data_IF_214871714959
#
_entry.id   IF_214871714959
#
_cell.length_a   1.000
_cell.length_b   1.000
_cell.length_c   1.000
_cell.angle_alpha   90.00
_cell.angle_beta   90.00
_cell.angle_gamma   90.00
#
_symmetry.space_group_name_H-M   'P 1'
#
loop_
_entity.id
_entity.type
_entity.pdbx_description
1 polymer ?
#
# COMPACT_ATOMS: atom_id res chain seq x y z
N UNK A 1 4.10 -35.36 12.94
CA UNK A 1 4.47 -34.75 12.02
C UNK A 1 6.26 -35.61 11.65
N UNK A 2 7.00 -35.71 10.28
CA UNK A 2 8.02 -35.87 10.47
C UNK A 2 9.14 -35.00 10.80
N UNK A 3 10.31 -36.01 11.25
CA UNK A 3 11.69 -34.92 11.60
C UNK A 3 12.20 -34.19 10.54
N UNK A 4 11.59 -34.87 9.22
CA UNK A 4 12.58 -34.47 7.57
C UNK A 4 11.40 -33.27 7.42
N UNK A 5 10.08 -33.04 7.51
CA UNK A 5 9.52 -31.95 7.75
C UNK A 5 9.94 -30.84 8.61
N UNK A 6 9.88 -31.05 9.59
CA UNK A 6 10.28 -30.02 11.13
C UNK A 6 11.83 -29.72 10.26
N UNK A 7 12.66 -29.88 9.75
CA UNK A 7 13.88 -30.00 8.95
C UNK A 7 14.07 -28.80 7.86
N UNK A 8 12.64 -29.14 7.06
CA UNK A 8 12.37 -28.27 6.17
C UNK A 8 11.72 -26.84 6.52
N UNK A 9 11.02 -27.11 7.51
CA UNK A 9 10.71 -25.53 8.17
C UNK A 9 11.86 -24.98 8.47
N UNK A 10 12.54 -25.22 9.40
CA UNK A 10 13.55 -24.49 9.89
C UNK A 10 14.53 -24.25 8.78
N UNK A 11 14.70 -24.89 7.61
CA UNK A 11 15.42 -23.80 6.45
C UNK A 11 14.57 -23.09 5.81
N UNK A 12 13.18 -22.96 5.95
CA UNK A 12 12.39 -21.86 5.44
C UNK A 12 11.90 -22.77 3.74
N UNK A 13 12.10 -24.12 3.65
CA UNK A 13 11.73 -24.10 2.25
C UNK A 13 9.76 -24.20 1.75
N UNK A 14 10.34 -23.30 0.82
CA UNK A 14 9.14 -23.02 -0.10
C UNK A 14 8.37 -24.28 -0.49
N UNK A 15 8.27 -25.29 -0.45
CA UNK A 15 7.12 -26.05 -0.46
C UNK A 15 7.27 -27.15 0.68
N UNK A 16 7.05 -26.48 1.71
CA UNK A 16 6.24 -26.93 3.18
C UNK A 16 4.96 -26.20 3.01
N UNK A 17 3.76 -26.56 3.08
CA UNK A 17 2.73 -26.29 3.42
C UNK A 17 2.01 -25.79 4.62
N UNK A 18 1.43 -24.83 4.80
CA UNK A 18 0.87 -24.55 5.82
C UNK A 18 0.12 -25.34 6.86
N UNK A 19 -0.34 -26.06 6.56
CA UNK A 19 -0.88 -26.75 7.00
C UNK A 19 0.51 -27.78 8.12
N UNK A 20 1.62 -27.91 7.50
CA UNK A 20 2.57 -28.60 8.36
C UNK A 20 2.73 -27.67 9.44
N UNK A 21 3.32 -25.95 9.17
CA UNK A 21 3.64 -25.15 10.48
C UNK A 21 2.87 -25.10 11.09
N UNK A 22 1.11 -25.02 10.90
CA UNK A 22 0.19 -25.32 12.09
C UNK A 22 0.56 -26.70 12.78
N UNK A 23 0.68 -27.55 12.35
CA UNK A 23 1.23 -29.15 13.01
C UNK A 23 2.45 -28.34 13.83
N UNK A 24 3.36 -27.79 13.59
CA UNK A 24 4.51 -27.85 14.32
C UNK A 24 4.26 -26.79 16.00
N UNK A 25 3.44 -26.04 15.17
CA UNK A 25 2.69 -24.56 16.27
C UNK A 25 1.99 -25.36 17.36
N UNK A 26 1.28 -26.05 17.05
CA UNK A 26 0.24 -26.99 17.75
C UNK A 26 1.08 -28.00 19.00
N UNK A 27 2.16 -28.77 18.24
CA UNK A 27 2.97 -29.16 18.88
C UNK A 27 4.15 -28.15 20.34
N UNK A 28 4.19 -27.13 19.71
CA UNK A 28 4.98 -25.80 20.73
C UNK A 28 3.31 -25.79 21.66
N UNK A 29 2.27 -25.92 21.59
CA UNK A 29 1.39 -25.36 22.41
C UNK A 29 1.12 -23.98 21.94
N UNK A 30 1.44 -23.40 20.86
CA UNK A 30 0.94 -21.94 19.92
C UNK A 30 -0.28 -21.93 19.99
N UNK A 31 -1.10 -20.81 20.05
CA UNK A 31 -2.26 -20.45 19.26
C UNK A 31 -2.04 -19.77 18.41
N UNK A 32 -2.48 -19.35 17.18
CA UNK A 32 -2.18 -19.40 16.00
C UNK A 32 -3.71 -18.49 15.24
N UNK A 33 -4.20 -17.06 15.58
CA UNK A 33 -5.41 -16.57 15.39
C UNK A 33 -4.80 -15.83 13.86
N UNK A 34 -5.74 -15.91 12.87
CA UNK A 34 -5.57 -15.30 11.46
C UNK A 34 -6.22 -13.81 11.63
N UNK A 35 -5.42 -12.86 12.09
CA UNK A 35 -6.34 -11.91 11.60
C UNK A 35 -5.81 -10.82 10.61
N UNK A 36 -7.23 -10.52 9.88
CA UNK A 36 -7.26 -9.56 8.81
C UNK A 36 -6.85 -8.60 9.21
N UNK A 37 -5.77 -7.69 8.86
CA UNK A 37 -5.64 -6.50 9.37
C UNK A 37 -6.41 -5.58 8.44
N UNK A 38 -7.01 -5.11 9.30
CA UNK A 38 -7.66 -3.96 8.66
C UNK A 38 -7.62 -2.57 8.79
N UNK A 39 -6.79 -2.50 9.61
CA UNK A 39 -5.52 -1.54 9.76
C UNK A 39 -4.98 -0.78 8.98
N UNK A 40 -5.31 0.02 8.11
CA UNK A 40 -4.12 0.38 7.21
C UNK A 40 -2.66 0.26 8.12
N UNK A 41 -1.45 -0.30 7.13
CA UNK A 41 -0.32 -0.72 7.71
C UNK A 41 -0.02 0.96 8.31
N UNK A 42 1.04 0.98 9.27
CA UNK A 42 1.42 2.27 9.83
C UNK A 42 2.41 3.18 9.00
N UNK A 43 1.62 3.77 7.90
CA UNK A 43 2.20 4.60 7.18
C UNK A 43 2.41 5.68 7.89
N UNK A 44 3.94 5.61 8.58
CA UNK A 44 3.89 7.20 9.22
C UNK A 44 3.21 7.94 8.29
N UNK A 45 2.34 8.97 9.23
CA UNK A 45 1.58 10.39 8.46
C UNK A 45 2.47 10.90 8.16
N UNK A 46 2.28 10.90 6.85
CA UNK A 46 3.73 11.84 5.57
C UNK A 46 3.82 12.80 6.26
N UNK A 47 4.82 13.31 7.29
CA UNK A 47 5.55 14.71 7.69
C UNK A 47 6.32 15.35 6.80
N UNK A 48 5.23 16.22 6.12
CA UNK A 48 5.61 17.00 4.94
C UNK A 48 4.49 16.55 3.59
N UNK A 49 4.01 18.03 3.11
CA UNK A 49 3.38 18.25 1.73
C UNK A 49 3.92 17.68 0.66
N UNK A 50 3.39 16.82 -0.08
CA UNK A 50 2.66 16.39 -1.56
C UNK A 50 3.27 17.27 -2.42
N UNK A 51 4.85 17.29 -2.78
CA UNK A 51 5.54 18.33 -3.66
C UNK A 51 4.78 18.27 -5.43
N UNK A 52 3.98 18.72 -5.79
CA UNK A 52 3.32 19.00 -7.08
C UNK A 52 4.86 18.43 -8.28
N UNK A 53 5.76 18.91 -8.06
CA UNK A 53 6.49 18.36 -9.16
C UNK A 53 6.97 17.40 -9.56
N UNK A 54 6.61 16.42 -8.42
CA UNK A 54 7.54 14.86 -8.69
C UNK A 54 6.29 14.20 -9.20
N UNK A 55 5.07 14.36 -9.62
CA UNK A 55 3.92 13.84 -9.64
C UNK A 55 3.39 13.90 -10.65
N UNK A 56 3.44 13.94 -12.11
CA UNK A 56 3.70 14.81 -13.67
C UNK A 56 2.10 14.70 -13.94
N UNK A 57 1.06 13.74 -13.34
CA UNK A 57 -0.31 14.06 -13.82
C UNK A 57 -0.96 14.92 -12.68
N UNK A 58 -0.26 14.91 -11.31
CA UNK A 58 -0.82 15.77 -10.17
C UNK A 58 -0.30 17.54 -10.71
N UNK A 59 1.22 17.80 -11.23
CA UNK A 59 1.51 18.85 -11.85
C UNK A 59 0.47 19.77 -13.01
N UNK A 60 0.13 18.75 -13.45
CA UNK A 60 -0.44 19.06 -15.04
C UNK A 60 -2.31 19.34 -14.60
N UNK A 61 -2.95 19.00 -13.29
CA UNK A 61 -3.79 18.96 -12.93
C UNK A 61 -3.75 20.38 -11.57
N UNK A 62 -3.52 20.24 -11.27
CA UNK A 62 -2.52 21.81 -10.18
C UNK A 62 -1.75 22.68 -11.05
N UNK A 63 -1.80 23.04 -12.12
CA UNK A 63 -1.55 23.79 -12.77
C UNK A 63 -1.04 25.17 -12.80
N UNK A 64 -1.96 25.83 -11.56
CA UNK A 64 -2.35 27.01 -11.22
C UNK A 64 -1.29 27.41 -10.10
N UNK A 65 -0.56 26.50 -9.65
CA UNK A 65 -0.19 26.05 -8.40
C UNK A 65 1.37 25.96 -8.64
N UNK A 66 2.34 27.15 -7.99
CA UNK A 66 3.73 26.61 -8.48
C UNK A 66 4.74 25.62 -8.03
N UNK A 67 5.45 25.06 -8.96
CA UNK A 67 6.02 23.98 -8.70
C UNK A 67 6.59 23.29 -7.73
N UNK A 68 7.28 24.64 -7.24
CA UNK A 68 7.17 24.13 -5.66
C UNK A 68 6.56 23.96 -4.39
N UNK A 69 5.05 24.20 -4.44
CA UNK A 69 4.22 24.25 -4.12
C UNK A 69 4.10 22.48 -3.57
N UNK A 70 3.41 22.34 -2.44
CA UNK A 70 3.38 20.97 -1.72
C UNK A 70 1.79 20.92 -1.20
N UNK A 71 1.25 19.96 -1.42
CA UNK A 71 -0.11 19.39 -1.13
C UNK A 71 -0.60 19.04 0.21
N UNK A 72 -1.52 19.09 1.29
CA UNK A 72 -1.49 18.13 2.16
C UNK A 72 -2.47 16.68 1.33
N UNK A 73 -2.18 15.42 1.92
CA UNK A 73 -2.97 14.53 1.08
C UNK A 73 -4.61 14.27 0.96
N UNK A 74 -5.59 15.24 1.97
CA UNK A 74 -6.36 15.92 1.25
C UNK A 74 -6.69 16.41 -0.04
N UNK A 75 -5.78 17.45 0.02
CA UNK A 75 -6.02 18.40 -1.57
C UNK A 75 -5.44 17.55 -2.46
N UNK A 76 -4.76 16.88 -2.78
CA UNK A 76 -3.45 16.24 -3.25
C UNK A 76 -5.13 14.90 -3.80
N UNK A 77 -5.57 14.41 -3.26
CA UNK A 77 -6.47 13.30 -2.97
C UNK A 77 -7.84 14.18 -4.22
N UNK A 78 -8.60 15.54 -3.36
CA UNK A 78 -9.33 16.53 -4.27
C UNK A 78 -9.13 16.95 -5.22
N UNK A 79 -7.64 17.07 -5.74
CA UNK A 79 -6.97 17.82 -7.16
C UNK A 79 -7.14 16.48 -8.31
N UNK A 80 -7.15 15.01 -7.14
CA UNK A 80 -7.20 14.03 -8.32
C UNK A 80 -8.61 13.83 -8.86
N UNK A 81 -9.43 13.81 -7.74
CA UNK A 81 -11.17 13.31 -7.56
C UNK A 81 -12.08 13.96 -8.16
N UNK A 82 -11.40 15.80 -8.19
CA UNK A 82 -12.25 16.61 -9.16
C UNK A 82 -12.16 16.69 -10.33
N UNK A 83 -10.87 16.33 -10.64
CA UNK A 83 -10.45 16.22 -12.16
C UNK A 83 -10.30 15.13 -12.77
N UNK A 84 -10.76 13.99 -12.44
CA UNK A 84 -10.49 12.34 -12.52
C UNK A 84 -10.37 12.40 -14.27
N UNK A 85 -11.51 12.95 -15.13
CA UNK A 85 -12.06 12.82 -16.08
C UNK A 85 -10.48 13.26 -16.92
N UNK A 86 -9.83 14.06 -16.31
CA UNK A 86 -9.00 14.72 -17.27
C UNK A 86 -7.59 14.07 -16.80
N UNK A 87 -7.40 12.92 -16.08
CA UNK A 87 -5.86 12.07 -15.84
C UNK A 87 -5.76 11.30 -16.79
N UNK A 88 -4.50 11.10 -17.28
CA UNK A 88 -4.46 10.17 -18.49
C UNK A 88 -3.75 8.86 -17.55
N UNK A 89 -4.68 7.87 -17.09
CA UNK A 89 -3.83 6.56 -16.23
C UNK A 89 -2.74 5.99 -17.21
N UNK A 90 -2.52 5.95 -18.83
CA UNK A 90 -1.73 5.67 -19.45
C UNK A 90 -0.28 6.38 -19.16
N UNK A 91 -0.67 7.77 -18.97
CA UNK A 91 0.81 8.19 -17.85
C UNK A 91 1.12 7.87 -16.74
N UNK A 92 0.12 7.53 -16.13
CA UNK A 92 0.73 7.53 -14.25
C UNK A 92 1.46 6.48 -14.07
N UNK A 93 3.10 7.24 -13.89
CA UNK A 93 3.60 6.46 -13.32
C UNK A 93 3.84 5.84 -12.35
N UNK A 94 4.58 4.40 -11.84
CA UNK A 94 4.74 3.99 -11.09
C UNK A 94 4.07 4.43 -9.29
N UNK A 95 5.44 5.41 -9.27
CA UNK A 95 5.53 6.82 -8.12
C UNK A 95 4.03 7.11 -7.95
N UNK A 96 3.26 8.06 -8.46
CA UNK A 96 2.01 8.35 -8.82
C UNK A 96 0.72 7.27 -8.44
N UNK A 97 0.83 6.06 -9.18
CA UNK A 97 0.07 4.74 -8.59
C UNK A 97 0.12 4.85 -7.23
N UNK A 98 1.67 4.48 -6.47
CA UNK A 98 1.41 3.97 -5.36
C UNK A 98 0.85 5.05 -4.15
N UNK A 99 1.16 6.57 -5.07
CA UNK A 99 0.70 7.71 -4.16
C UNK A 99 -1.11 7.58 -3.80
N UNK A 100 -1.32 7.27 -5.02
CA UNK A 100 -3.13 7.09 -5.10
C UNK A 100 -3.43 6.06 -4.14
N UNK A 101 -3.01 4.94 -4.00
CA UNK A 101 -3.20 3.96 -3.28
C UNK A 101 -3.06 4.28 -1.72
N UNK A 102 -1.81 4.83 -1.44
CA UNK A 102 -1.27 5.56 0.01
C UNK A 102 -2.67 6.75 0.35
N UNK A 103 -2.89 7.29 -0.53
CA UNK A 103 -3.48 8.52 -0.57
C UNK A 103 -4.87 8.02 -0.20
N UNK A 104 -5.41 6.61 -1.00
CA UNK A 104 -6.82 6.00 -0.75
C UNK A 104 -7.05 5.48 0.52
N UNK A 105 -6.08 4.93 0.91
CA UNK A 105 -5.47 4.15 2.28
C UNK A 105 -5.73 5.39 3.31
N UNK A 106 -4.88 6.15 3.23
CA UNK A 106 -4.53 7.03 5.02
C UNK A 106 -6.09 7.67 4.42
N UNK A 107 -6.72 7.90 4.04
CA UNK A 107 -7.85 9.17 3.93
C UNK A 107 -8.97 7.90 4.30
N UNK A 108 -9.29 6.28 3.89
CA UNK A 108 -10.42 5.65 3.93
C UNK A 108 -11.11 5.55 2.87
N UNK A 109 -10.54 6.14 1.62
CA UNK A 109 -11.10 6.30 0.26
C UNK A 109 -11.47 4.66 -0.17
N UNK A 110 -12.32 4.73 -1.68
CA UNK A 110 -12.54 4.45 -2.50
C UNK A 110 -11.00 3.94 -3.31
N UNK A 111 -10.33 3.36 -3.46
CA UNK A 111 -9.05 3.43 -4.90
C UNK A 111 -9.74 3.84 -5.80
N UNK A 112 -9.31 5.61 -6.51
CA UNK A 112 -9.65 5.83 -8.02
C UNK A 112 -9.10 4.23 -9.36
N UNK A 113 -9.84 3.99 -9.94
CA UNK A 113 -10.04 3.11 -11.45
C UNK A 113 -8.38 3.44 -11.76
N UNK A 114 -7.40 3.00 -11.60
CA UNK A 114 -5.86 2.80 -11.72
C UNK A 114 -5.80 1.93 -12.54
#
# INVERSE_FOLDING_TARGET
>A
MSRMTLHRIERGEPSVTMGAYMNALGALGLDVDVVMSTEPPDLAPLPGGIRIADYPQLRRLAWQLAPASELTPEEAWGTYERNWRHVDTSMLDAKERQLLQDLARILGRKPLNV
#
